data_IF_177031893655
#
_entry.id   IF_177031893655
#
_cell.length_a   1.000
_cell.length_b   1.000
_cell.length_c   1.000
_cell.angle_alpha   90.00
_cell.angle_beta   90.00
_cell.angle_gamma   90.00
#
_symmetry.space_group_name_H-M   'P 1'
#
loop_
_entity.id
_entity.type
_entity.pdbx_description
1 polymer ?
#
# COMPACT_ATOMS: atom_id res chain seq x y z
N UNK A 1 -25.07 -26.02 15.62
CA UNK A 1 -24.05 -25.06 16.25
C UNK A 1 -22.68 -25.11 15.60
N UNK A 2 -21.99 -24.37 15.52
CA UNK A 2 -20.64 -24.28 15.32
C UNK A 2 -19.25 -24.56 15.97
N UNK A 3 -19.17 -25.87 16.30
CA UNK A 3 -18.00 -26.50 17.16
C UNK A 3 -16.77 -25.84 16.51
N UNK A 4 -17.20 -26.03 14.59
CA UNK A 4 -15.60 -25.75 14.29
C UNK A 4 -15.22 -24.36 14.51
N UNK A 5 -15.93 -22.88 14.68
CA UNK A 5 -15.86 -22.00 15.69
C UNK A 5 -15.26 -21.89 16.77
N UNK A 6 -15.14 -22.67 17.87
CA UNK A 6 -14.56 -22.65 19.02
C UNK A 6 -13.21 -23.23 18.48
N UNK A 7 -13.12 -24.41 17.45
CA UNK A 7 -11.68 -24.99 17.25
C UNK A 7 -10.99 -23.95 16.44
N UNK A 8 -11.55 -22.89 15.79
CA UNK A 8 -10.79 -21.88 15.08
C UNK A 8 -10.19 -21.13 16.41
N UNK A 9 -11.20 -20.49 17.10
CA UNK A 9 -10.96 -20.00 18.17
C UNK A 9 -9.85 -20.35 19.04
N UNK A 10 -9.79 -21.37 19.20
CA UNK A 10 -8.96 -22.02 20.33
C UNK A 10 -7.70 -22.13 19.94
N UNK A 11 -7.57 -22.57 18.00
CA UNK A 11 -6.12 -22.43 17.36
C UNK A 11 -5.74 -21.33 17.05
N UNK A 12 -6.52 -19.74 17.22
CA UNK A 12 -6.10 -19.03 17.41
C UNK A 12 -4.78 -17.95 18.54
N UNK A 13 -5.31 -18.79 19.87
CA UNK A 13 -5.29 -18.75 21.11
C UNK A 13 -3.61 -19.54 21.41
N UNK A 14 -3.72 -20.60 20.88
CA UNK A 14 -2.89 -21.71 21.21
C UNK A 14 -1.98 -22.93 19.98
N UNK A 15 -2.22 -22.06 18.90
CA UNK A 15 -2.05 -22.38 17.95
C UNK A 15 -1.70 -23.94 17.54
N UNK A 16 -2.48 -24.87 18.08
CA UNK A 16 -2.40 -26.69 17.96
C UNK A 16 -3.81 -27.07 19.14
N UNK A 17 -4.75 -27.77 18.41
CA UNK A 17 -5.82 -27.91 19.00
C UNK A 17 -6.34 -29.43 18.83
N UNK A 18 -6.29 -30.54 20.12
CA UNK A 18 -6.34 -31.73 19.92
C UNK A 18 -8.23 -32.06 19.96
N UNK A 19 -8.73 -32.86 18.81
CA UNK A 19 -9.82 -33.24 18.74
C UNK A 19 -10.17 -34.10 19.23
N UNK A 20 -10.89 -34.92 20.21
CA UNK A 20 -11.06 -36.18 20.43
C UNK A 20 -11.56 -36.67 19.69
N UNK A 21 -11.24 -38.63 19.48
CA UNK A 21 -11.83 -39.61 18.51
C UNK A 21 -11.61 -38.78 17.06
N UNK A 22 -10.81 -37.81 16.97
CA UNK A 22 -10.90 -37.04 15.33
C UNK A 22 -9.77 -36.79 14.59
N UNK A 23 -8.81 -36.14 15.54
CA UNK A 23 -7.65 -35.77 14.83
C UNK A 23 -7.13 -34.35 15.73
N UNK A 24 -5.97 -34.31 15.32
CA UNK A 24 -5.23 -32.69 15.88
C UNK A 24 -4.71 -31.89 14.40
N UNK A 25 -5.84 -30.39 15.11
CA UNK A 25 -5.46 -29.52 13.83
C UNK A 25 -4.57 -28.52 14.74
N UNK A 26 -3.16 -27.78 13.65
CA UNK A 26 -2.39 -27.08 14.03
C UNK A 26 -2.49 -26.08 13.07
N UNK A 27 -1.62 -24.99 13.28
CA UNK A 27 -1.51 -23.48 12.43
C UNK A 27 -0.12 -23.62 12.02
N UNK A 28 0.03 -23.69 10.74
CA UNK A 28 1.56 -23.95 10.08
C UNK A 28 1.87 -22.36 9.66
N UNK A 29 2.98 -22.07 9.40
CA UNK A 29 3.60 -20.89 8.54
C UNK A 29 2.91 -21.33 6.97
N UNK A 30 2.56 -20.58 6.06
CA UNK A 30 2.94 -20.95 4.63
C UNK A 30 3.47 -19.70 4.21
N UNK A 31 3.75 -20.31 3.23
CA UNK A 31 4.95 -19.25 1.90
C UNK A 31 3.97 -18.41 1.26
N UNK A 32 4.28 -17.03 0.68
CA UNK A 32 3.79 -16.75 -0.42
C UNK A 32 3.44 -17.57 -1.70
N UNK A 33 2.29 -17.64 -2.00
CA UNK A 33 1.38 -18.45 -3.41
C UNK A 33 1.19 -17.53 -4.34
N UNK A 34 1.52 -18.43 -5.68
CA UNK A 34 1.04 -17.65 -6.68
C UNK A 34 -0.57 -18.22 -6.76
N UNK A 35 -1.59 -17.36 -7.27
CA UNK A 35 -2.61 -17.40 -7.25
C UNK A 35 -2.61 -17.41 -9.15
N UNK A 36 -2.96 -18.71 -9.54
CA UNK A 36 -2.91 -18.93 -10.89
C UNK A 36 -4.54 -18.42 -11.75
N UNK A 37 -5.82 -18.35 -10.84
CA UNK A 37 -6.94 -18.31 -10.70
C UNK A 37 -7.22 -16.46 -11.03
N UNK A 38 -6.59 -15.79 -10.22
CA UNK A 38 -7.00 -14.63 -9.85
C UNK A 38 -5.81 -13.76 -10.70
N UNK A 39 -4.57 -14.06 -10.65
CA UNK A 39 -3.48 -13.70 -11.29
C UNK A 39 -2.86 -12.96 -10.31
N UNK A 40 -2.47 -13.23 -8.94
CA UNK A 40 -2.17 -12.72 -7.53
C UNK A 40 -1.26 -13.78 -6.97
N UNK A 41 -0.31 -12.57 -6.37
CA UNK A 41 0.53 -13.14 -5.62
C UNK A 41 -0.31 -13.02 -4.01
N UNK A 42 -0.42 -13.97 -3.30
CA UNK A 42 -0.81 -14.30 -2.09
C UNK A 42 0.42 -13.75 -0.92
N UNK A 43 0.43 -13.08 0.07
CA UNK A 43 1.69 -13.52 1.06
C UNK A 43 1.50 -14.54 1.89
N UNK A 44 2.88 -14.69 2.39
CA UNK A 44 2.74 -15.25 3.63
C UNK A 44 1.23 -14.91 4.09
N UNK A 45 1.09 -16.58 4.79
CA UNK A 45 0.35 -16.24 5.57
C UNK A 45 -0.02 -17.60 6.73
N UNK A 46 -0.39 -17.63 8.09
CA UNK A 46 -0.87 -18.90 8.97
C UNK A 46 -2.00 -19.55 7.56
N UNK A 47 -1.10 -21.16 8.11
CA UNK A 47 -2.85 -21.90 7.62
C UNK A 47 -3.01 -23.09 8.54
N UNK A 48 -3.96 -23.79 8.56
CA UNK A 48 -4.67 -24.37 9.06
C UNK A 48 -4.32 -26.09 8.75
N UNK A 49 -4.09 -26.73 9.75
CA UNK A 49 -3.36 -27.83 8.97
C UNK A 49 -3.89 -29.34 9.74
N UNK A 50 -3.96 -30.10 9.62
CA UNK A 50 -5.15 -31.50 10.30
C UNK A 50 -4.09 -32.48 9.72
N UNK A 51 -4.28 -33.61 11.05
CA UNK A 51 -3.63 -34.48 11.26
C UNK A 51 -4.51 -35.92 11.64
N UNK A 52 -5.17 -36.85 11.09
CA UNK A 52 -6.31 -37.63 11.63
C UNK A 52 -5.47 -38.60 12.60
N UNK A 53 -6.01 -38.54 13.56
CA UNK A 53 -5.54 -39.37 14.72
C UNK A 53 -6.99 -39.70 15.52
N UNK A 54 -7.48 -40.97 15.81
CA UNK A 54 -8.86 -41.21 16.33
C UNK A 54 -8.84 -41.99 17.43
N UNK A 55 -7.35 -41.82 17.95
CA UNK A 55 -7.11 -42.56 19.83
C UNK A 55 -6.68 -41.35 20.26
N UNK A 56 -6.48 -39.77 19.95
CA UNK A 56 -6.23 -38.95 20.51
C UNK A 56 -7.43 -38.78 21.65
N UNK A 57 -7.21 -38.38 22.89
CA UNK A 57 -8.25 -37.91 23.58
C UNK A 57 -7.49 -37.24 24.66
N UNK A 58 -8.57 -35.55 24.88
CA UNK A 58 -7.49 -34.51 25.33
C UNK A 58 -8.83 -33.64 25.92
N UNK A 59 -8.59 -33.08 27.49
CA UNK A 59 -9.80 -32.46 27.95
C UNK A 59 -9.86 -31.03 27.99
N UNK A 60 -8.99 -30.32 27.26
CA UNK A 60 -8.51 -28.46 27.02
C UNK A 60 -9.59 -28.05 26.02
N UNK A 61 -9.76 -28.40 24.98
CA UNK A 61 -10.86 -28.47 23.96
C UNK A 61 -12.30 -28.22 24.58
N UNK A 62 -12.76 -29.41 25.34
CA UNK A 62 -13.76 -29.48 26.22
C UNK A 62 -13.98 -28.33 27.10
N UNK A 63 -12.80 -27.98 28.02
CA UNK A 63 -12.86 -27.04 29.28
C UNK A 63 -12.84 -25.27 28.36
N UNK A 64 -12.89 -25.06 27.35
CA UNK A 64 -12.33 -24.13 26.47
C UNK A 64 -14.10 -23.57 26.07
N UNK A 65 -14.71 -25.20 25.41
CA UNK A 65 -15.61 -24.94 24.89
C UNK A 65 -17.33 -24.80 25.95
N UNK A 66 -16.46 -25.65 27.48
CA UNK A 66 -18.00 -25.46 28.70
C UNK A 66 -17.27 -24.23 29.17
N UNK A 67 -16.70 -23.02 29.01
CA UNK A 67 -16.35 -22.01 29.77
C UNK A 67 -16.52 -20.90 28.85
N UNK A 68 -16.32 -21.27 27.30
CA UNK A 68 -17.08 -19.98 26.69
C UNK A 68 -18.57 -19.83 26.19
N UNK A 69 -19.30 -21.31 26.65
CA UNK A 69 -20.69 -21.81 26.39
C UNK A 69 -21.21 -21.46 27.76
N UNK A 70 -20.34 -21.23 28.81
CA UNK A 70 -21.41 -21.47 30.00
C UNK A 70 -21.72 -22.57 30.46
N UNK A 71 -21.76 -23.95 30.11
CA UNK A 71 -22.29 -25.47 29.80
C UNK A 71 -20.96 -25.91 31.21
N UNK A 72 -22.20 -27.09 31.22
CA UNK A 72 -21.02 -28.43 31.73
C UNK A 72 -20.25 -28.78 31.18
N UNK A 73 -19.41 -29.80 31.16
CA UNK A 73 -17.81 -30.25 30.23
C UNK A 73 -18.72 -31.70 29.71
N UNK A 74 -19.79 -32.09 30.54
CA UNK A 74 -20.28 -33.61 29.53
C UNK A 74 -21.44 -33.10 28.25
N UNK A 75 -22.13 -31.67 28.87
CA UNK A 75 -22.79 -30.98 27.69
C UNK A 75 -21.90 -30.76 26.80
N UNK A 76 -20.79 -30.24 26.77
CA UNK A 76 -19.55 -29.77 25.83
C UNK A 76 -19.13 -31.28 25.28
N UNK A 77 -18.76 -32.15 25.70
CA UNK A 77 -18.29 -33.26 25.22
C UNK A 77 -19.10 -33.88 24.41
N UNK A 78 -20.39 -34.36 25.19
CA UNK A 78 -21.71 -34.89 24.01
C UNK A 78 -22.04 -33.89 22.50
N UNK A 79 -21.66 -32.83 23.11
CA UNK A 79 -21.89 -31.50 21.34
C UNK A 79 -21.09 -32.05 20.54
N UNK A 80 -19.50 -32.01 21.32
CA UNK A 80 -17.99 -32.10 20.32
C UNK A 80 -18.28 -34.29 19.46
N UNK A 81 -18.48 -34.59 20.52
CA UNK A 81 -18.84 -36.10 20.14
C UNK A 81 -19.58 -36.37 18.82
N UNK A 82 -21.07 -35.43 19.08
CA UNK A 82 -22.07 -35.65 17.61
C UNK A 82 -21.44 -34.79 16.82
N UNK A 83 -20.94 -33.89 16.88
CA UNK A 83 -20.17 -33.07 15.63
C UNK A 83 -19.22 -33.86 14.99
N UNK A 84 -18.03 -34.78 15.98
CA UNK A 84 -16.98 -35.82 15.26
C UNK A 84 -17.38 -36.83 14.71
N UNK A 85 -18.37 -37.25 15.26
CA UNK A 85 -19.03 -38.80 14.96
C UNK A 85 -19.96 -38.62 13.29
N UNK A 86 -20.69 -37.13 13.02
CA UNK A 86 -21.35 -36.40 11.87
C UNK A 86 -20.05 -36.16 10.71
N UNK A 87 -19.02 -35.27 11.34
CA UNK A 87 -18.08 -35.61 10.31
C UNK A 87 -17.36 -36.76 9.94
N UNK A 88 -16.87 -38.03 10.38
CA UNK A 88 -16.65 -39.21 9.99
C UNK A 88 -17.52 -39.91 9.67
N UNK A 89 -18.90 -39.36 9.31
CA UNK A 89 -20.17 -40.47 9.22
C UNK A 89 -20.25 -39.64 7.38
N UNK A 90 -19.40 -38.71 7.54
CA UNK A 90 -20.16 -37.46 6.02
C UNK A 90 -18.49 -38.31 5.39
N UNK A 91 -17.57 -38.16 6.12
CA UNK A 91 -16.29 -38.24 5.27
C UNK A 91 -16.25 -39.93 4.65
N UNK A 92 -16.55 -40.70 5.64
CA UNK A 92 -16.78 -42.19 5.06
C UNK A 92 -17.92 -42.55 4.28
N UNK A 93 -19.26 -41.87 3.95
CA UNK A 93 -19.82 -41.89 3.26
C UNK A 93 -19.68 -41.00 1.31
N UNK A 94 -19.25 -39.81 1.56
CA UNK A 94 -18.44 -39.04 0.91
C UNK A 94 -17.14 -39.15 0.18
N UNK A 95 -16.24 -39.51 0.68
CA UNK A 95 -15.08 -38.90 1.05
C UNK A 95 -14.63 -37.43 0.31
N UNK A 96 -15.63 -36.30 1.14
CA UNK A 96 -15.30 -35.57 1.21
C UNK A 96 -16.16 -34.41 2.02
N UNK A 97 -15.18 -33.72 2.99
CA UNK A 97 -15.84 -32.67 4.23
C UNK A 97 -15.36 -31.89 4.23
N UNK A 98 -15.82 -30.88 4.36
CA UNK A 98 -16.08 -29.06 4.60
C UNK A 98 -15.97 -29.02 5.79
N UNK A 99 -15.64 -28.65 5.96
CA UNK A 99 -15.48 -27.92 7.97
C UNK A 99 -15.48 -26.33 7.83
N UNK A 100 -16.69 -25.62 7.83
CA UNK A 100 -16.42 -24.14 7.97
C UNK A 100 -14.91 -23.49 8.79
N UNK A 101 -14.59 -22.81 8.16
CA UNK A 101 -13.27 -22.13 9.06
C UNK A 101 -12.09 -22.69 9.23
N UNK A 102 -12.44 -24.12 8.97
CA UNK A 102 -10.73 -24.47 9.00
C UNK A 102 -10.49 -25.12 7.97
N UNK A 103 -11.47 -25.94 6.77
CA UNK A 103 -10.60 -25.94 5.60
C UNK A 103 -11.81 -27.16 5.45
N UNK A 104 -11.32 -28.69 4.58
CA UNK A 104 -11.83 -28.82 3.47
C UNK A 104 -11.13 -30.19 3.17
N UNK A 105 -11.18 -31.76 4.17
CA UNK A 105 -10.90 -33.05 3.99
C UNK A 105 -11.24 -33.95 2.75
N UNK A 106 -10.50 -34.23 1.83
CA UNK A 106 -10.92 -35.14 1.34
C UNK A 106 -10.07 -36.87 0.65
N UNK A 107 -10.38 -37.93 0.80
CA UNK A 107 -9.48 -38.90 0.39
C UNK A 107 -9.56 -38.87 -1.27
N UNK A 108 -7.98 -39.38 -1.43
CA UNK A 108 -7.84 -39.23 -2.78
C UNK A 108 -6.28 -40.33 -2.68
N UNK A 109 -7.12 -41.59 -3.81
CA UNK A 109 -5.65 -42.72 -3.57
C UNK A 109 -6.39 -43.55 -2.50
N UNK A 110 -7.08 -43.74 -1.73
CA UNK A 110 -7.01 -44.09 -0.45
C UNK A 110 -6.54 -43.26 0.56
N UNK A 111 -5.62 -42.37 0.47
CA UNK A 111 -5.50 -41.54 1.21
C UNK A 111 -5.84 -40.12 2.05
N UNK A 112 -5.76 -39.65 2.93
CA UNK A 112 -6.59 -38.43 3.51
C UNK A 112 -5.65 -37.24 3.51
N UNK A 113 -6.43 -36.54 2.71
CA UNK A 113 -5.76 -34.86 2.30
C UNK A 113 -6.38 -34.27 2.88
N UNK A 114 -6.09 -32.82 3.40
CA UNK A 114 -6.11 -31.71 3.59
C UNK A 114 -5.79 -30.60 3.18
N UNK A 115 -6.67 -29.72 2.93
CA UNK A 115 -6.36 -28.60 2.24
C UNK A 115 -7.11 -27.28 3.51
N UNK A 116 -6.51 -26.91 4.14
CA UNK A 116 -7.02 -25.92 5.33
C UNK A 116 -6.96 -24.67 4.99
N UNK A 117 -7.76 -23.78 5.30
CA UNK A 117 -7.99 -22.17 5.28
C UNK A 117 -6.79 -21.76 5.65
N UNK A 118 -6.39 -20.77 4.60
CA UNK A 118 -5.56 -19.68 4.87
C UNK A 118 -6.26 -18.56 6.50
N UNK A 119 -5.68 -18.25 7.58
CA UNK A 119 -6.10 -17.27 8.11
C UNK A 119 -5.66 -15.99 8.04
N UNK A 120 -6.75 -14.90 7.90
CA UNK A 120 -6.54 -13.17 7.70
C UNK A 120 -5.33 -12.55 8.93
N UNK A 121 -4.14 -12.53 8.04
CA UNK A 121 -2.97 -11.61 8.22
C UNK A 121 -2.65 -10.84 9.60
N UNK A 122 -3.42 -10.98 10.59
CA UNK A 122 -3.24 -10.31 11.99
C UNK A 122 -1.84 -10.48 12.41
N UNK A 123 -1.20 -11.65 12.49
CA UNK A 123 -0.10 -12.63 12.84
C UNK A 123 0.97 -11.06 12.82
N UNK A 124 1.52 -10.55 13.77
CA UNK A 124 2.58 -9.85 13.61
C UNK A 124 3.71 -10.03 12.42
N UNK A 125 3.75 -10.84 12.75
CA UNK A 125 5.43 -11.00 11.17
C UNK A 125 4.92 -10.97 10.33
N UNK A 126 3.40 -11.03 9.39
CA UNK A 126 2.76 -10.85 8.12
C UNK A 126 2.24 -9.45 7.84
N UNK A 127 2.33 -8.09 9.05
CA UNK A 127 1.85 -7.10 9.39
C UNK A 127 3.03 -6.40 7.90
N UNK A 128 2.27 -5.37 7.29
CA UNK A 128 2.23 -4.49 6.15
C UNK A 128 2.95 -5.63 4.82
N UNK A 129 2.36 -6.81 4.54
CA UNK A 129 2.14 -7.61 3.34
C UNK A 129 0.97 -7.98 2.53
N UNK A 130 0.97 -7.31 2.00
CA UNK A 130 -0.56 -7.44 0.84
C UNK A 130 -0.73 -8.18 0.10
N UNK A 131 -1.61 -8.92 -0.85
CA UNK A 131 -1.61 -9.29 -1.62
C UNK A 131 -1.52 -8.45 -3.15
N UNK A 132 -0.82 -9.08 -4.22
CA UNK A 132 -0.53 -8.47 -5.55
C UNK A 132 -0.98 -8.84 -6.03
N UNK A 133 -2.02 -7.70 -6.52
CA UNK A 133 -2.67 -8.54 -8.24
C UNK A 133 -2.01 -8.42 -9.23
N UNK A 134 -0.99 -8.82 -10.50
CA UNK A 134 -0.73 -9.13 -11.20
C UNK A 134 -0.88 -7.73 -12.41
N UNK A 135 -2.56 -7.73 -12.45
CA UNK A 135 -3.17 -6.86 -13.68
C UNK A 135 -2.87 -5.48 -12.56
N UNK A 136 -2.77 -5.05 -11.51
CA UNK A 136 -2.78 -3.57 -10.92
C UNK A 136 -0.70 -2.95 -11.33
N UNK A 137 -0.01 -4.35 -11.69
CA UNK A 137 1.52 -3.81 -11.81
C UNK A 137 1.41 -3.66 -13.63
N UNK A 138 0.48 -4.11 -14.24
CA UNK A 138 0.34 -3.73 -16.12
C UNK A 138 -0.42 -2.51 -16.11
N UNK A 139 -0.86 -1.88 -15.31
CA UNK A 139 -1.50 -0.51 -14.97
C UNK A 139 -0.09 0.18 -14.25
N UNK A 140 0.79 0.04 -15.61
CA UNK A 140 1.94 0.60 -15.06
C UNK A 140 1.73 2.27 -14.18
N UNK A 141 2.19 2.62 -13.18
CA UNK A 141 2.09 3.67 -12.25
C UNK A 141 2.43 4.92 -13.39
N UNK A 142 1.07 5.22 -13.89
CA UNK A 142 1.21 6.86 -13.85
C UNK A 142 1.63 7.42 -12.35
N UNK A 143 2.74 7.02 -11.71
CA UNK A 143 3.15 7.80 -10.97
C UNK A 143 3.13 9.28 -11.56
N UNK A 144 2.08 9.96 -10.38
CA UNK A 144 2.74 11.36 -10.76
C UNK A 144 4.37 11.76 -10.29
N UNK A 145 4.76 11.72 -11.56
CA UNK A 145 5.66 12.74 -11.72
C UNK A 145 5.14 13.72 -11.21
N UNK A 146 5.80 14.71 -10.01
CA UNK A 146 5.36 15.57 -9.51
C UNK A 146 5.50 16.41 -10.94
N UNK A 147 4.32 17.18 -11.54
CA UNK A 147 4.08 17.63 -12.26
C UNK A 147 4.80 19.09 -12.29
N UNK A 148 6.43 19.55 -12.24
CA UNK A 148 7.05 20.55 -13.46
C UNK A 148 5.78 21.32 -14.35
N UNK A 149 5.41 22.28 -13.33
CA UNK A 149 4.72 22.92 -14.11
C UNK A 149 4.77 23.72 -15.27
N UNK A 150 5.93 23.14 -16.07
CA UNK A 150 6.02 23.64 -17.50
C UNK A 150 4.53 24.18 -18.04
N UNK A 151 4.05 25.07 -17.62
CA UNK A 151 2.91 26.12 -18.42
C UNK A 151 1.60 25.94 -19.44
N UNK A 152 1.65 24.56 -19.43
CA UNK A 152 0.32 24.21 -20.48
C UNK A 152 -0.37 25.46 -20.51
N UNK A 153 -0.58 26.29 -20.79
CA UNK A 153 -1.66 27.32 -20.95
C UNK A 153 -2.65 26.37 -21.89
N UNK A 154 -3.76 26.27 -20.68
CA UNK A 154 -5.78 25.53 -21.01
C UNK A 154 -6.12 26.89 -20.87
N UNK A 155 -6.47 26.83 -22.25
CA UNK A 155 -7.56 27.82 -22.66
C UNK A 155 -8.72 27.23 -21.50
N UNK A 156 -9.05 27.89 -20.33
CA UNK A 156 -10.56 28.24 -20.13
C UNK A 156 -11.85 28.62 -20.87
N UNK A 157 -13.13 28.25 -20.45
CA UNK A 157 -13.88 28.54 -21.05
C UNK A 157 -14.09 30.16 -20.89
N UNK A 158 -13.52 31.03 -19.69
CA UNK A 158 -13.34 32.49 -19.52
C UNK A 158 -12.56 32.85 -20.48
N UNK A 159 -11.57 32.60 -21.47
CA UNK A 159 -11.01 33.01 -22.38
C UNK A 159 -11.97 33.30 -23.21
N UNK A 160 -12.80 32.62 -24.14
CA UNK A 160 -14.44 33.15 -25.03
C UNK A 160 -15.13 33.91 -24.56
N UNK A 161 -14.98 34.28 -23.26
CA UNK A 161 -15.50 35.38 -22.85
C UNK A 161 -14.84 36.57 -22.75
N UNK A 162 -13.63 37.22 -22.84
CA UNK A 162 -12.72 38.37 -23.47
C UNK A 162 -12.94 38.36 -24.50
N UNK A 163 -12.89 37.75 -25.24
CA UNK A 163 -13.18 37.57 -26.66
C UNK A 163 -14.99 38.84 -27.06
N UNK A 164 -15.67 38.14 -26.11
CA UNK A 164 -16.97 38.48 -26.61
C UNK A 164 -17.38 40.29 -26.00
N UNK A 165 -16.28 40.14 -24.83
CA UNK A 165 -15.89 41.98 -24.48
C UNK A 165 -15.02 42.56 -25.38
N UNK A 166 -13.97 42.50 -25.61
CA UNK A 166 -12.97 43.00 -26.18
C UNK A 166 -13.45 43.48 -27.64
N UNK A 167 -14.23 42.59 -28.27
CA UNK A 167 -14.89 43.17 -29.99
C UNK A 167 -15.62 44.25 -30.11
N UNK A 168 -16.46 44.49 -28.91
CA UNK A 168 -17.73 45.40 -28.54
C UNK A 168 -17.19 46.95 -27.76
N UNK A 169 -16.30 46.49 -26.89
CA UNK A 169 -15.18 47.59 -26.46
C UNK A 169 -13.90 48.21 -28.02
N UNK A 170 -13.32 47.70 -28.88
CA UNK A 170 -12.89 47.84 -29.71
C UNK A 170 -13.95 48.70 -30.76
N UNK A 171 -15.30 48.09 -31.19
CA UNK A 171 -16.16 48.79 -31.96
C UNK A 171 -16.49 50.24 -31.15
N UNK A 172 -16.26 50.21 -29.72
CA UNK A 172 -16.96 51.68 -29.42
C UNK A 172 -15.63 52.78 -29.31
N UNK A 173 -14.74 52.50 -29.46
CA UNK A 173 -13.67 53.12 -29.09
C UNK A 173 -13.21 53.46 -30.99
N UNK A 174 -13.87 52.70 -31.46
CA UNK A 174 -13.77 52.85 -33.14
C UNK A 174 -14.24 53.98 -33.84
N UNK A 175 -16.10 53.79 -33.29
CA UNK A 175 -16.81 54.55 -33.44
C UNK A 175 -17.13 56.13 -32.60
N UNK A 176 -16.34 56.18 -31.26
CA UNK A 176 -15.80 57.45 -30.92
C UNK A 176 -14.45 57.68 -31.18
N UNK A 177 -13.88 57.17 -32.16
CA UNK A 177 -12.91 58.09 -33.15
C UNK A 177 -13.80 58.46 -34.19
N UNK A 178 -14.27 57.80 -34.94
CA UNK A 178 -15.46 58.35 -36.19
C UNK A 178 -16.10 59.14 -36.19
N UNK A 179 -17.05 59.06 -34.92
CA UNK A 179 -18.17 59.81 -34.19
C UNK A 179 -17.66 60.81 -33.44
N UNK A 180 -16.96 61.75 -32.97
CA UNK A 180 -16.55 62.51 -31.65
C UNK A 180 -17.49 63.56 -31.37
N UNK A 181 -18.13 63.55 -32.81
CA UNK A 181 -19.26 65.02 -33.14
C UNK A 181 -20.38 64.61 -32.36
N UNK A 182 -21.33 63.18 -32.83
CA UNK A 182 -22.28 63.21 -32.21
C UNK A 182 -22.11 62.23 -30.85
N UNK A 183 -21.22 61.79 -30.54
CA UNK A 183 -21.38 61.05 -28.52
C UNK A 183 -21.04 62.16 -27.56
N UNK A 184 -19.74 63.02 -28.39
CA UNK A 184 -19.18 64.18 -27.21
C UNK A 184 -19.61 65.83 -27.09
N UNK A 185 -20.85 66.27 -27.99
CA UNK A 185 -21.41 67.03 -28.99
C UNK A 185 -20.25 68.56 -28.63
N UNK A 186 -20.51 69.21 -29.03
CA UNK A 186 -19.67 70.54 -29.78
C UNK A 186 -19.10 70.85 -28.13
N UNK A 187 -17.61 71.14 -28.40
CA UNK A 187 -16.67 71.79 -27.38
C UNK A 187 -17.60 73.10 -27.22
N UNK A 188 -17.84 73.34 -26.06
CA UNK A 188 -17.66 74.32 -25.60
C UNK A 188 -16.32 74.51 -25.05
N UNK A 189 -16.00 76.32 -24.80
CA UNK A 189 -14.05 76.48 -24.55
C UNK A 189 -13.61 76.31 -25.31
N UNK A 190 -13.12 77.79 -25.43
CA UNK A 190 -11.63 78.17 -25.84
C UNK A 190 -10.17 77.72 -25.07
N UNK A 191 -9.21 77.50 -25.62
CA UNK A 191 -8.26 76.95 -25.35
C UNK A 191 -7.29 78.41 -25.11
N UNK A 192 -7.07 78.86 -23.82
CA UNK A 192 -6.54 79.34 -23.52
C UNK A 192 -4.78 79.01 -23.43
N UNK A 193 -4.00 79.56 -24.23
CA UNK A 193 -3.06 79.26 -24.65
C UNK A 193 -1.71 80.06 -23.51
N UNK A 194 -0.97 78.92 -23.15
CA UNK A 194 0.33 79.47 -21.81
C UNK A 194 1.66 79.04 -22.64
N UNK A 195 2.35 79.49 -23.40
CA UNK A 195 3.92 79.35 -23.57
C UNK A 195 4.72 79.02 -22.77
N UNK A 196 5.40 77.86 -22.70
CA UNK A 196 6.48 77.47 -22.32
C UNK A 196 8.15 76.97 -23.33
N UNK A 197 8.59 77.70 -23.82
CA UNK A 197 9.94 77.64 -24.73
C UNK A 197 10.93 77.04 -23.85
N UNK A 198 11.49 76.23 -24.14
CA UNK A 198 13.31 75.87 -24.04
C UNK A 198 13.67 74.21 -23.70
N UNK A 199 14.49 74.14 -24.37
CA UNK A 199 15.87 74.36 -25.07
C UNK A 199 16.61 72.83 -25.28
N UNK A 200 16.68 72.67 -26.85
CA UNK A 200 17.58 71.64 -27.45
C UNK A 200 19.03 71.31 -27.00
N UNK A 201 19.31 70.36 -26.69
CA UNK A 201 21.04 70.10 -27.02
C UNK A 201 21.21 68.39 -27.26
N UNK A 202 22.13 68.75 -28.38
CA UNK A 202 22.33 67.12 -29.42
C UNK A 202 23.63 66.52 -28.63
N UNK A 203 23.42 65.18 -29.18
CA UNK A 203 24.26 63.82 -29.05
C UNK A 203 25.82 63.99 -29.16
N UNK A 204 26.57 63.45 -28.52
CA UNK A 204 27.71 62.38 -29.28
C UNK A 204 28.28 61.66 -28.17
N UNK A 205 28.44 60.22 -28.28
CA UNK A 205 29.29 59.13 -28.64
C UNK A 205 30.08 58.68 -27.17
N UNK A 206 30.47 57.28 -27.13
CA UNK A 206 30.69 56.40 -25.90
C UNK A 206 32.00 56.44 -25.65
N UNK A 207 32.37 55.79 -24.41
CA UNK A 207 34.08 55.65 -24.00
C UNK A 207 33.41 54.61 -23.05
N UNK A 208 34.58 53.31 -23.15
CA UNK A 208 34.11 51.94 -21.85
C UNK A 208 34.97 52.37 -20.52
N UNK A 209 35.02 52.15 -19.82
CA UNK A 209 35.92 52.44 -18.68
C UNK A 209 35.54 51.43 -17.85
N UNK A 210 36.77 50.30 -17.96
CA UNK A 210 37.37 48.70 -17.23
C UNK A 210 38.00 49.80 -15.98
N UNK A 211 37.88 49.11 -14.64
CA UNK A 211 38.75 49.02 -13.33
C UNK A 211 38.52 50.25 -12.47
N UNK A 212 38.29 50.01 -11.16
CA UNK A 212 38.97 50.10 -9.73
C UNK A 212 38.51 49.65 -9.04
N UNK A 213 38.67 48.64 -8.12
CA UNK A 213 38.94 48.33 -6.61
C UNK A 213 39.48 49.10 -5.62
N UNK A 214 38.58 49.28 -4.47
CA UNK A 214 39.67 49.72 -3.46
C UNK A 214 38.47 49.50 -2.31
N UNK A 215 38.06 48.36 -1.54
CA UNK A 215 38.42 47.65 -0.32
C UNK A 215 37.85 49.19 0.82
N UNK A 216 37.72 48.90 2.04
CA UNK A 216 37.73 47.28 2.52
C UNK A 216 36.53 47.75 3.94
N UNK A 217 36.37 46.54 4.63
CA UNK A 217 36.31 46.29 6.35
C UNK A 217 34.64 46.79 6.35
N UNK A 218 34.24 46.22 7.55
CA UNK A 218 34.23 45.04 8.34
C UNK A 218 33.15 44.23 9.06
N UNK A 219 33.55 42.79 9.39
CA UNK A 219 32.97 42.39 10.56
C UNK A 219 31.25 42.26 10.34
N UNK A 220 30.94 41.11 10.82
CA UNK A 220 31.61 39.46 11.81
C UNK A 220 30.84 38.45 11.68
N UNK A 221 30.74 37.11 11.46
CA UNK A 221 30.13 36.12 11.88
C UNK A 221 28.72 35.90 10.90
N UNK A 222 28.43 34.36 10.76
CA UNK A 222 28.95 33.15 11.40
C UNK A 222 28.52 32.12 11.02
N UNK A 223 28.94 31.36 10.43
CA UNK A 223 28.86 29.49 10.59
C UNK A 223 28.63 28.97 9.58
N UNK A 224 29.23 28.21 8.72
CA UNK A 224 28.59 26.44 7.72
C UNK A 224 29.89 26.18 7.71
N UNK A 225 29.90 24.92 8.58
CA UNK A 225 30.60 24.02 8.38
C UNK A 225 29.84 22.84 9.47
N UNK A 226 29.52 22.22 8.45
CA UNK A 226 29.03 20.49 9.08
C UNK A 226 29.84 19.55 8.21
N UNK A 227 30.85 18.46 8.01
CA UNK A 227 31.35 18.10 7.08
C UNK A 227 31.71 16.71 8.38
N UNK A 228 30.65 16.27 8.56
CA UNK A 228 30.26 14.43 8.93
C UNK A 228 31.43 13.77 8.53
N UNK A 229 32.37 13.07 9.67
CA UNK A 229 33.58 12.36 9.16
C UNK A 229 32.73 10.95 8.84
N UNK A 230 33.50 9.91 7.91
CA UNK A 230 33.51 8.69 7.71
C UNK A 230 34.08 8.21 9.05
N UNK A 231 33.53 7.66 10.23
CA UNK A 231 34.61 6.69 11.39
C UNK A 231 34.00 5.16 10.70
N UNK A 232 35.82 4.59 10.68
CA UNK A 232 36.02 3.35 10.59
C UNK A 232 35.45 2.60 11.73
N UNK A 233 34.45 1.67 11.34
CA UNK A 233 34.26 0.34 12.49
C UNK A 233 35.19 -0.85 11.66
N UNK A 234 35.84 -1.02 12.39
CA UNK A 234 36.76 -2.39 12.64
C UNK A 234 36.34 -3.58 11.99
N UNK A 235 37.03 -4.20 11.05
CA UNK A 235 37.37 -5.75 10.90
C UNK A 235 37.15 -6.83 11.93
N UNK A 236 36.05 -7.46 11.88
CA UNK A 236 36.03 -8.86 13.01
C UNK A 236 35.45 -9.62 12.29
N UNK A 237 35.19 -10.77 11.49
CA UNK A 237 34.55 -12.03 11.46
C UNK A 237 35.61 -13.25 10.78
N UNK A 238 35.47 -13.50 11.66
CA UNK A 238 36.08 -15.03 11.47
C UNK A 238 35.38 -16.03 10.45
N UNK A 239 36.41 -16.33 9.06
CA UNK A 239 36.00 -17.51 8.60
C UNK A 239 35.39 -18.74 8.84
N UNK A 240 34.14 -19.43 9.09
CA UNK A 240 33.39 -20.42 9.46
C UNK A 240 33.51 -21.15 8.18
N UNK A 241 34.01 -22.54 8.15
CA UNK A 241 34.19 -23.27 7.03
C UNK A 241 32.92 -24.42 7.67
N UNK A 242 31.90 -24.63 6.42
CA UNK A 242 31.28 -26.11 6.78
C UNK A 242 32.17 -27.18 6.91
N UNK A 243 32.12 -28.12 7.78
CA UNK A 243 32.38 -29.63 7.41
C UNK A 243 31.60 -30.27 6.77
N UNK A 244 31.44 -30.80 5.63
CA UNK A 244 30.25 -31.97 5.51
C UNK A 244 31.18 -33.08 5.99
N UNK A 245 30.28 -33.70 7.22
CA UNK A 245 30.33 -35.22 7.11
C UNK A 245 29.24 -36.10 6.07
N UNK A 246 30.47 -36.40 5.40
CA UNK A 246 29.97 -37.48 4.74
C UNK A 246 29.63 -38.91 5.69
N UNK A 247 28.37 -39.40 5.48
CA UNK A 247 27.78 -40.25 6.05
C UNK A 247 28.09 -41.35 5.42
N UNK A 248 28.88 -42.63 5.60
CA UNK A 248 28.95 -43.94 4.75
C UNK A 248 27.81 -44.71 4.58
N UNK A 249 26.87 -45.02 4.28
CA UNK A 249 25.76 -46.19 3.99
C UNK A 249 27.14 -47.52 3.94
N UNK A 250 27.21 -48.26 4.52
CA UNK A 250 27.20 -49.48 4.46
C UNK A 250 26.15 -50.64 4.18
N UNK A 251 25.45 -50.61 3.22
CA UNK A 251 25.00 -51.88 2.70
C UNK A 251 25.66 -53.12 3.58
N UNK A 252 25.26 -53.82 3.66
CA UNK A 252 25.52 -55.42 3.89
C UNK A 252 24.36 -56.43 3.20
N UNK A 253 24.99 -57.14 2.46
CA UNK A 253 24.02 -58.39 2.13
C UNK A 253 23.25 -59.36 3.15
#
# INVERSE_FOLDING_TARGET
MNISAYILDYLKQFGTVTVPKFGVFSLENSKAVINSENGSILPPSTKVTFHSDYQVLSDDLLQFISSKKAVSKEVAENELQVQTDFWKKKLQAEQFLEIQNLGTIFIEDGALHFKGNRLESDHPDFYGLEEIHFSDINKGETLETLKNTDKDYKFNKSILWIFLFIVPVLGMLYLAYTQQELIFGKKSFDDVSVQTKTKRIEKKIPVKIDSVQIKKADSVKAFKADSLRKDSIKQAAKTWKPKYKKRKSRWQK
#
